data_IF_826343396328
#
_entry.id   IF_826343396328
#
_cell.length_a   1.000
_cell.length_b   1.000
_cell.length_c   1.000
_cell.angle_alpha   90.00
_cell.angle_beta   90.00
_cell.angle_gamma   90.00
#
_symmetry.space_group_name_H-M   'P 1'
#
loop_
_entity.id
_entity.type
_entity.pdbx_description
1 polymer ?
#
# COMPACT_ATOMS: atom_id res chain seq x y z
N UNK A 1 6.72 -4.39 -12.30
CA UNK A 1 5.78 -2.97 -12.03
C UNK A 1 7.19 -2.35 -12.28
N UNK A 2 6.45 -1.12 -12.45
CA UNK A 2 7.42 0.42 -12.80
C UNK A 2 6.93 1.05 -11.73
N UNK A 3 8.25 1.60 -11.01
CA UNK A 3 8.24 2.72 -10.16
C UNK A 3 8.84 3.84 -10.19
N UNK A 4 8.04 5.23 -10.42
CA UNK A 4 8.28 6.91 -10.86
C UNK A 4 8.47 7.39 -9.40
N UNK A 5 9.51 7.27 -9.43
CA UNK A 5 10.33 8.90 -7.83
C UNK A 5 10.34 10.03 -8.23
N UNK A 6 9.52 10.64 -8.00
CA UNK A 6 9.61 12.68 -8.37
C UNK A 6 9.82 13.27 -7.18
N UNK A 7 10.21 14.31 -7.74
CA UNK A 7 10.61 15.71 -6.61
C UNK A 7 11.26 15.28 -5.17
N UNK A 8 12.04 14.33 -4.74
CA UNK A 8 12.25 13.99 -3.62
C UNK A 8 11.45 13.43 -2.70
N UNK A 9 10.72 12.91 -3.14
CA UNK A 9 9.48 11.94 -3.06
C UNK A 9 10.07 10.42 -2.71
N UNK A 10 9.05 9.68 -1.84
CA UNK A 10 9.60 8.10 -1.23
C UNK A 10 8.52 7.34 -1.67
N UNK A 11 8.67 6.36 -2.38
CA UNK A 11 8.21 4.94 -2.13
C UNK A 11 8.86 3.87 -1.67
N UNK A 12 7.80 3.73 0.15
CA UNK A 12 8.31 2.89 0.37
C UNK A 12 7.21 1.67 1.30
N UNK A 13 8.24 0.17 1.23
CA UNK A 13 6.93 -0.59 1.57
C UNK A 13 7.72 -1.60 2.26
N UNK A 14 6.69 -2.48 2.95
CA UNK A 14 7.54 -3.38 3.99
C UNK A 14 7.81 -4.59 3.68
N UNK A 15 7.97 -5.49 4.68
CA UNK A 15 8.26 -6.80 4.50
C UNK A 15 7.36 -7.81 3.71
N UNK A 16 7.80 -8.45 3.19
CA UNK A 16 6.60 -9.98 2.57
C UNK A 16 5.61 -9.54 1.77
N UNK A 17 5.95 -8.45 1.02
CA UNK A 17 4.75 -7.89 0.38
C UNK A 17 4.58 -8.66 -1.34
N UNK A 18 3.84 -8.91 -1.86
CA UNK A 18 3.54 -9.24 -3.50
C UNK A 18 3.01 -8.38 -4.16
N UNK A 19 4.17 -8.33 -5.35
CA UNK A 19 3.24 -7.36 -6.37
C UNK A 19 2.93 -8.25 -7.49
N UNK A 20 1.79 -8.56 -8.17
CA UNK A 20 1.84 -9.40 -9.42
C UNK A 20 2.13 -8.19 -10.81
N UNK A 21 2.25 -8.91 -11.62
CA UNK A 21 2.69 -8.35 -13.02
C UNK A 21 2.13 -6.36 -13.39
N UNK A 22 2.52 -5.68 -13.62
CA UNK A 22 2.19 -4.85 -14.53
C UNK A 22 1.46 -3.67 -13.62
N UNK A 23 2.42 -3.78 -12.57
CA UNK A 23 2.07 -2.52 -11.21
C UNK A 23 2.92 -1.45 -11.51
N UNK A 24 1.97 -0.43 -11.86
CA UNK A 24 2.29 1.00 -12.11
C UNK A 24 2.47 1.75 -10.16
N UNK A 25 3.63 2.42 -9.93
CA UNK A 25 3.74 2.75 -8.92
C UNK A 25 4.09 4.18 -8.83
N UNK A 26 3.68 5.81 -8.92
CA UNK A 26 4.09 7.21 -9.39
C UNK A 26 4.26 8.13 -8.13
N UNK A 27 4.89 8.76 -7.69
CA UNK A 27 4.78 10.05 -6.86
C UNK A 27 4.15 11.37 -7.04
N UNK A 28 3.72 11.17 -8.68
CA UNK A 28 3.69 12.61 -9.28
C UNK A 28 2.92 12.52 -10.06
N UNK A 29 2.37 12.84 -11.15
CA UNK A 29 1.70 13.40 -12.59
C UNK A 29 1.90 13.72 -13.71
N UNK A 30 3.10 13.47 -13.29
CA UNK A 30 4.56 14.02 -14.75
C UNK A 30 4.15 15.57 -15.41
N UNK A 31 3.29 15.99 -15.37
CA UNK A 31 2.59 17.28 -15.55
C UNK A 31 2.12 18.64 -15.18
N UNK A 32 2.50 19.54 -14.90
CA UNK A 32 1.96 20.24 -13.99
C UNK A 32 0.39 20.80 -14.01
N UNK A 33 -0.33 20.10 -13.20
CA UNK A 33 -1.90 21.30 -13.21
C UNK A 33 -1.48 22.19 -11.95
N UNK A 34 -1.60 23.46 -13.02
CA UNK A 34 -1.90 24.92 -12.55
C UNK A 34 -3.59 25.55 -12.39
N UNK A 35 -4.26 25.80 -11.15
CA UNK A 35 -5.36 26.41 -11.06
C UNK A 35 -5.32 27.63 -11.79
N UNK A 36 -6.34 27.66 -12.63
CA UNK A 36 -6.63 28.86 -13.75
C UNK A 36 -6.69 30.34 -13.07
N UNK A 37 -7.41 30.14 -11.42
CA UNK A 37 -7.84 31.59 -10.99
C UNK A 37 -6.66 32.05 -10.43
N UNK A 38 -5.58 31.10 -9.72
CA UNK A 38 -4.71 31.47 -9.07
C UNK A 38 -3.26 31.69 -9.15
N UNK A 39 -3.46 30.80 -10.75
CA UNK A 39 -2.10 30.81 -11.33
C UNK A 39 -1.35 29.88 -10.23
N UNK A 40 -1.84 29.09 -9.21
CA UNK A 40 -0.56 28.04 -8.46
C UNK A 40 -0.67 26.68 -8.65
N UNK A 41 0.63 26.24 -8.83
CA UNK A 41 0.69 24.70 -8.68
C UNK A 41 -0.71 23.98 -7.91
N UNK A 42 -1.21 23.08 -8.13
CA UNK A 42 -2.38 22.65 -7.28
C UNK A 42 -1.81 21.01 -7.18
N UNK A 43 -0.96 20.41 -8.17
CA UNK A 43 -1.00 18.47 -7.98
C UNK A 43 1.13 18.10 -7.88
N UNK A 44 0.99 18.85 -6.44
CA UNK A 44 2.39 18.41 -5.91
C UNK A 44 2.69 16.96 -5.34
N UNK A 45 3.70 16.76 -5.87
CA UNK A 45 3.82 14.94 -5.79
C UNK A 45 4.23 14.91 -4.10
N UNK A 46 3.77 13.51 -4.25
CA UNK A 46 3.83 13.47 -2.83
C UNK A 46 3.89 11.84 -2.70
N UNK A 47 4.52 11.23 -1.57
CA UNK A 47 5.29 9.55 -1.22
C UNK A 47 3.73 8.29 -1.13
N UNK A 48 4.60 7.12 -1.23
CA UNK A 48 3.63 6.34 -1.39
C UNK A 48 4.39 5.23 -0.48
N UNK A 49 2.79 4.91 0.65
CA UNK A 49 3.44 4.17 1.89
C UNK A 49 2.71 2.50 1.69
N UNK A 50 3.67 1.50 1.66
CA UNK A 50 3.05 -0.04 1.69
C UNK A 50 3.75 -0.79 3.06
N UNK A 51 2.68 -0.92 3.73
CA UNK A 51 2.58 -1.90 4.70
C UNK A 51 3.50 -3.47 4.42
N UNK A 52 3.77 -3.98 5.84
CA UNK A 52 3.84 -5.55 5.55
C UNK A 52 2.64 -6.50 4.82
N UNK A 53 3.00 -7.46 4.10
CA UNK A 53 2.37 -7.97 3.73
C UNK A 53 1.17 -7.69 2.89
N UNK A 54 1.10 -6.90 2.00
CA UNK A 54 0.43 -6.32 1.29
C UNK A 54 0.55 -7.05 0.00
N UNK A 55 -0.34 -7.47 -0.22
CA UNK A 55 -0.91 -7.76 -1.86
C UNK A 55 -1.04 -6.87 -2.95
N UNK A 56 -0.23 -6.25 -4.14
CA UNK A 56 -1.05 -5.84 -5.08
C UNK A 56 -1.29 -6.41 -6.00
N UNK A 57 -2.57 -7.10 -6.75
CA UNK A 57 -3.02 -7.74 -7.89
C UNK A 57 -2.41 -7.13 -8.81
N UNK A 58 -2.83 -7.82 -10.07
CA UNK A 58 -2.23 -7.30 -11.51
C UNK A 58 -2.95 -6.44 -12.36
N UNK A 59 -1.55 -5.51 -12.85
CA UNK A 59 -2.21 -4.41 -13.37
C UNK A 59 -2.74 -3.00 -12.73
N UNK A 60 -2.61 -3.03 -11.03
CA UNK A 60 -3.03 -2.00 -10.26
C UNK A 60 -2.05 -1.00 -10.47
N UNK A 61 -2.93 0.22 -10.17
CA UNK A 61 -1.71 1.29 -10.18
C UNK A 61 -2.15 1.90 -8.48
N UNK A 62 -0.80 2.81 -7.81
CA UNK A 62 -0.63 3.09 -6.97
C UNK A 62 -0.07 4.85 -6.96
N UNK A 63 -0.93 5.20 -7.09
CA UNK A 63 -0.97 6.79 -7.21
C UNK A 63 -0.31 7.35 -5.95
N UNK A 64 -0.04 8.71 -6.01
CA UNK A 64 1.34 9.79 -4.81
C UNK A 64 -0.26 9.99 -3.87
N UNK A 65 0.48 9.93 -2.92
CA UNK A 65 -0.02 10.19 -1.45
C UNK A 65 -1.39 8.85 -0.66
N UNK A 66 -0.75 7.82 -1.64
CA UNK A 66 -1.66 6.62 -0.88
C UNK A 66 -0.63 6.26 0.36
N UNK A 67 -1.37 5.23 0.85
CA UNK A 67 -0.93 4.87 2.20
C UNK A 67 -1.80 3.09 2.15
N UNK A 68 -1.15 2.43 2.37
CA UNK A 68 -1.83 1.00 2.05
C UNK A 68 -1.00 0.03 3.62
N UNK A 69 -2.28 -0.01 4.53
CA UNK A 69 -1.93 -1.00 5.66
C UNK A 69 -1.22 -2.34 5.76
N UNK A 70 -0.63 -2.64 6.36
CA UNK A 70 -0.22 -4.09 6.48
C UNK A 70 -1.38 -5.22 6.51
N UNK A 71 -1.15 -6.34 5.47
CA UNK A 71 -2.31 -7.01 5.04
C UNK A 71 -3.27 -6.88 4.28
N UNK A 72 -3.34 -5.61 3.79
CA UNK A 72 -4.16 -5.06 2.56
C UNK A 72 -4.02 -5.63 1.70
N UNK A 73 -5.05 -6.00 0.50
CA UNK A 73 -4.94 -6.33 -0.85
C UNK A 73 -5.66 -5.02 -1.64
N UNK A 74 -4.46 -4.49 -2.64
CA UNK A 74 -5.42 -4.07 -3.80
C UNK A 74 -5.77 -4.78 -4.59
N UNK A 75 -7.13 -4.83 -5.11
CA UNK A 75 -7.48 -6.08 -5.99
C UNK A 75 -6.77 -6.22 -8.02
N UNK A 76 -7.07 -6.63 -8.40
CA UNK A 76 -6.63 -6.71 -9.82
C UNK A 76 -7.11 -4.90 -10.30
N UNK A 77 -6.05 -4.16 -11.44
CA UNK A 77 -6.85 -3.30 -12.30
C UNK A 77 -7.73 -2.28 -11.40
N UNK A 78 -6.81 -2.19 -9.54
CA UNK A 78 -7.40 -1.22 -9.20
C UNK A 78 -6.70 0.26 -9.33
N UNK A 79 -7.35 0.97 -9.35
CA UNK A 79 -6.51 2.36 -8.80
C UNK A 79 -6.33 3.05 -7.57
N UNK A 80 -5.75 2.78 -7.22
CA UNK A 80 -5.13 2.98 -5.47
C UNK A 80 -4.56 4.39 -5.57
N UNK A 81 -5.48 5.71 -5.24
CA UNK A 81 -5.36 7.36 -4.81
C UNK A 81 -5.23 7.99 -3.63
N UNK A 82 -4.29 8.77 -3.25
CA UNK A 82 -4.52 9.31 -1.97
C UNK A 82 -5.28 9.28 -1.18
N UNK A 83 -5.28 8.13 -0.90
CA UNK A 83 -6.00 7.38 0.40
C UNK A 83 -5.63 6.75 1.33
N UNK A 84 -6.02 6.34 2.60
CA UNK A 84 -5.93 5.85 3.67
C UNK A 84 -6.43 4.19 3.13
N UNK A 85 -5.81 3.27 3.00
CA UNK A 85 -6.39 1.96 3.34
C UNK A 85 -6.18 0.86 4.20
N UNK A 86 -7.14 0.39 5.02
CA UNK A 86 -6.51 -0.29 5.86
C UNK A 86 -6.22 -1.76 6.07
N UNK A 87 -5.81 -1.97 7.23
CA UNK A 87 -4.97 -3.48 7.52
C UNK A 87 -6.18 -4.52 6.90
N UNK A 88 -5.98 -5.72 7.10
CA UNK A 88 -6.91 -7.00 6.79
C UNK A 88 -8.20 -6.26 5.67
N UNK A 89 -7.89 -5.73 4.86
CA UNK A 89 -9.08 -5.09 3.96
C UNK A 89 -8.81 -5.40 2.18
N UNK A 90 -9.66 -5.75 1.42
CA UNK A 90 -9.56 -6.03 0.19
C UNK A 90 -9.76 -4.39 -0.59
N UNK A 91 -9.42 -3.98 -1.54
CA UNK A 91 -9.91 -2.42 -1.70
C UNK A 91 -9.76 -3.07 -3.45
N UNK A 92 -10.79 -2.58 -3.77
CA UNK A 92 -10.54 -3.00 -5.15
C UNK A 92 -11.66 -1.67 -6.54
N UNK A 93 -11.54 -0.96 -7.84
CA UNK A 93 -12.09 -1.14 -8.19
C UNK A 93 -11.31 0.53 -9.04
N UNK A 94 -11.98 1.47 -9.54
CA UNK A 94 -11.34 2.85 -9.83
C UNK A 94 -11.99 4.03 -9.56
N UNK A 95 -11.98 4.70 -8.76
CA UNK A 95 -11.15 4.51 -7.48
C UNK A 95 -11.50 3.73 -6.45
N UNK A 96 -10.15 3.02 -6.41
CA UNK A 96 -9.89 1.95 -5.15
C UNK A 96 -10.67 2.55 -3.84
N UNK A 97 -12.23 1.08 -3.62
CA UNK A 97 -12.98 1.51 -2.29
C UNK A 97 -12.69 -0.02 -1.39
N UNK A 98 -12.79 -0.02 -0.47
CA UNK A 98 -12.73 -0.66 0.41
C UNK A 98 -13.77 -1.56 0.28
N UNK A 99 -14.27 -3.27 -0.10
CA UNK A 99 -14.93 -4.30 -0.57
C UNK A 99 -15.14 -5.13 0.59
N UNK A 100 -13.94 -5.54 1.32
CA UNK A 100 -13.90 -5.99 2.21
C UNK A 100 -13.44 -5.73 3.54
N UNK A 101 -13.93 -6.71 4.87
CA UNK A 101 -12.52 -6.57 5.49
C UNK A 101 -12.51 -7.76 6.65
N UNK A 102 -11.72 -8.02 7.33
CA UNK A 102 -11.45 -9.09 8.10
C UNK A 102 -10.81 -10.30 7.49
N UNK A 103 -9.85 -9.95 6.35
CA UNK A 103 -9.10 -10.93 5.71
C UNK A 103 -7.83 -10.88 5.38
N UNK A 104 -7.19 -12.16 5.49
CA UNK A 104 -6.05 -11.81 4.96
C UNK A 104 -5.61 -12.98 3.47
N UNK A 105 -4.53 -12.72 3.31
CA UNK A 105 -3.88 -13.79 2.25
C UNK A 105 -2.74 -14.34 2.39
N UNK A 106 -2.68 -15.38 1.18
CA UNK A 106 -1.51 -16.58 1.80
C UNK A 106 -0.76 -16.58 0.55
N UNK A 107 0.41 -16.81 0.35
CA UNK A 107 0.97 -16.82 -0.74
C UNK A 107 0.87 -18.30 -1.71
N UNK A 108 0.09 -19.17 -0.93
CA UNK A 108 -0.41 -20.99 -1.67
C UNK A 108 -1.41 -20.15 -2.75
N UNK A 109 -1.06 -20.89 -3.78
CA UNK A 109 -1.62 -20.93 -5.31
C UNK A 109 -2.15 -22.32 -5.43
N UNK A 110 -3.62 -22.07 -5.34
CA UNK A 110 -4.46 -23.17 -5.65
C UNK A 110 -4.22 -23.80 -7.07
N UNK A 111 -3.73 -22.84 -7.84
CA UNK A 111 -3.78 -23.42 -9.56
C UNK A 111 -2.42 -24.33 -9.73
N UNK A 112 -1.33 -23.82 -8.99
CA UNK A 112 0.06 -24.13 -8.99
C UNK A 112 0.60 -24.80 -8.11
N UNK A 113 0.12 -24.70 -7.21
CA UNK A 113 0.61 -25.14 -6.07
C UNK A 113 0.21 -26.57 -5.29
N UNK A 114 0.51 -27.61 -4.51
CA UNK A 114 0.24 -28.78 -3.88
C UNK A 114 -0.81 -28.60 -2.98
N UNK A 115 -1.47 -27.66 -3.52
CA UNK A 115 -2.62 -28.14 -2.94
C UNK A 115 -3.52 -29.09 -2.44
N UNK A 116 -4.19 -29.28 -1.31
CA UNK A 116 -4.86 -30.34 -1.18
C UNK A 116 -6.37 -30.20 -2.01
N UNK A 117 -6.57 -30.59 -3.04
CA UNK A 117 -8.15 -30.67 -3.39
C UNK A 117 -9.42 -30.55 -2.53
N UNK A 118 -9.24 -31.06 -1.53
CA UNK A 118 -10.64 -31.43 -0.57
C UNK A 118 -10.00 -29.85 0.50
N UNK A 119 -9.05 -29.62 0.72
CA UNK A 119 -9.02 -27.96 1.60
C UNK A 119 -9.61 -26.95 1.04
N UNK A 120 -9.05 -26.86 -0.40
CA UNK A 120 -9.73 -25.64 -1.07
C UNK A 120 -11.53 -25.95 -1.31
N UNK A 121 -11.53 -27.26 -1.36
CA UNK A 121 -13.57 -27.48 -1.24
C UNK A 121 -14.11 -27.16 -0.06
N UNK A 122 -13.56 -27.89 0.90
CA UNK A 122 -13.98 -27.42 2.01
C UNK A 122 -14.05 -26.20 2.69
N UNK A 123 -13.10 -25.72 2.19
CA UNK A 123 -12.90 -23.53 2.25
C UNK A 123 -11.78 -23.80 3.93
N UNK A 124 -11.29 -25.15 4.40
CA UNK A 124 -11.30 -24.83 5.70
C UNK A 124 -9.33 -24.63 5.46
N UNK A 125 -8.81 -23.77 6.34
CA UNK A 125 -7.83 -23.48 6.90
C UNK A 125 -7.23 -23.88 7.87
N UNK A 126 -5.84 -24.15 8.16
CA UNK A 126 -5.49 -24.27 9.49
C UNK A 126 -5.39 -22.99 9.98
N UNK A 127 -5.61 -22.74 11.20
CA UNK A 127 -5.54 -21.35 12.30
C UNK A 127 -4.24 -20.65 11.86
N UNK A 128 -4.11 -19.71 11.70
CA UNK A 128 -2.85 -18.85 11.44
C UNK A 128 -3.23 -17.36 12.21
N UNK A 129 -2.23 -16.61 13.09
CA UNK A 129 -2.36 -15.44 13.52
C UNK A 129 -1.50 -14.05 12.90
N UNK A 130 -0.86 -15.10 11.84
CA UNK A 130 0.81 -14.20 11.50
C UNK A 130 0.54 -13.09 10.61
N UNK A 131 -0.78 -13.05 10.04
CA UNK A 131 -1.05 -12.02 8.68
C UNK A 131 -2.46 -11.38 9.94
N UNK A 132 -2.65 -11.25 10.70
CA UNK A 132 -3.93 -10.81 11.22
C UNK A 132 -3.37 -9.57 12.00
N UNK A 133 -3.31 -8.69 11.29
CA UNK A 133 -2.53 -6.69 11.96
C UNK A 133 -4.25 -6.16 12.47
N UNK A 134 -3.16 -5.64 12.71
CA UNK A 134 -4.87 -4.47 13.94
C UNK A 134 -5.60 -3.65 13.05
N UNK A 135 -6.94 -3.54 13.02
CA UNK A 135 -7.85 -2.39 11.94
C UNK A 135 -7.94 -1.81 12.89
N UNK A 136 -7.31 -0.61 13.27
CA UNK A 136 -7.61 0.76 14.53
C UNK A 136 -7.25 1.98 13.91
N UNK A 137 -8.13 2.71 13.03
CA UNK A 137 -8.10 4.19 12.80
C UNK A 137 -6.99 4.51 13.58
N UNK A 138 -7.17 4.59 14.66
CA UNK A 138 -6.29 5.98 15.91
C UNK A 138 -5.14 5.49 15.82
N UNK A 139 -4.35 4.39 15.58
CA UNK A 139 -3.09 4.10 15.63
C UNK A 139 -2.04 3.97 14.93
N UNK A 140 -2.98 4.36 13.15
CA UNK A 140 -2.45 4.54 12.00
C UNK A 140 -1.75 6.14 12.34
N UNK A 141 0.03 6.41 11.90
CA UNK A 141 0.75 7.84 11.47
C UNK A 141 -0.34 8.65 10.28
N UNK A 142 -1.07 9.48 10.24
CA UNK A 142 -0.97 10.23 9.34
C UNK A 142 0.03 10.15 8.09
N UNK A 143 -0.09 9.72 7.18
CA UNK A 143 0.65 9.92 5.75
C UNK A 143 1.33 11.19 5.65
N UNK A 144 0.54 12.85 5.77
CA UNK A 144 1.30 13.75 5.98
C UNK A 144 2.58 13.91 7.29
N UNK A 145 2.30 13.69 8.15
CA UNK A 145 2.98 13.66 9.68
C UNK A 145 4.17 12.46 9.12
N UNK A 146 4.08 11.64 8.65
CA UNK A 146 4.92 10.28 8.33
C UNK A 146 6.06 11.54 7.22
N UNK A 147 5.37 12.41 6.39
CA UNK A 147 5.82 12.81 5.14
C UNK A 147 6.77 14.41 5.35
N UNK A 148 6.20 14.62 6.46
CA UNK A 148 6.72 15.98 7.32
C UNK A 148 8.30 15.24 7.75
N UNK A 149 7.83 14.10 8.71
CA UNK A 149 8.85 13.80 9.66
C UNK A 149 9.59 13.40 8.86
N UNK A 150 9.71 12.39 8.04
CA UNK A 150 10.87 12.05 6.54
C UNK A 150 11.76 13.36 5.71
N UNK A 151 11.01 14.56 5.58
CA UNK A 151 11.29 15.44 5.25
C UNK A 151 12.08 16.53 5.96
N UNK A 152 12.21 15.95 7.25
CA UNK A 152 13.00 16.78 8.15
C UNK A 152 14.28 15.95 8.51
N UNK A 153 14.18 15.14 8.21
CA UNK A 153 15.60 13.91 8.63
C UNK A 153 16.21 14.01 7.08
N UNK A 154 17.70 14.33 7.67
CA UNK A 154 18.42 14.76 6.34
C UNK A 154 19.65 12.80 5.33
N UNK A 155 19.10 12.12 6.37
CA UNK A 155 19.84 10.90 5.88
C UNK A 155 19.15 9.79 5.96
N UNK A 156 19.67 8.68 4.92
CA UNK A 156 18.81 7.86 4.82
C UNK A 156 18.62 7.18 5.96
N UNK A 157 19.74 6.60 6.86
CA UNK A 157 19.55 6.17 7.58
C UNK A 157 18.58 6.62 8.79
N UNK A 158 18.87 7.79 9.22
CA UNK A 158 17.82 8.26 10.08
C UNK A 158 16.20 7.91 9.64
N UNK A 159 16.10 8.50 8.18
CA UNK A 159 14.73 7.86 7.59
C UNK A 159 14.11 6.48 7.91
N UNK A 160 15.29 5.88 7.60
CA UNK A 160 14.92 3.72 7.86
C UNK A 160 14.81 3.71 9.56
N UNK A 161 15.27 4.65 10.41
CA UNK A 161 15.05 4.07 11.40
C UNK A 161 13.73 4.63 11.97
N UNK A 162 13.50 6.09 11.57
CA UNK A 162 11.81 6.48 11.94
C UNK A 162 11.26 5.13 11.21
N UNK A 163 10.91 5.18 10.09
CA UNK A 163 10.11 4.24 9.82
C UNK A 163 10.15 3.03 10.62
N UNK A 164 11.00 2.08 10.62
CA UNK A 164 11.24 1.20 11.76
C UNK A 164 10.51 1.55 12.39
N UNK A 165 10.54 2.07 13.38
CA UNK A 165 10.15 2.22 14.60
C UNK A 165 8.98 2.69 14.34
N UNK A 166 8.31 3.63 13.86
CA UNK A 166 6.81 4.08 12.92
C UNK A 166 5.57 3.18 12.34
N UNK A 167 6.32 2.05 11.60
CA UNK A 167 5.81 1.14 11.12
C UNK A 167 6.14 -0.32 11.86
N UNK A 168 6.89 -0.69 12.93
CA UNK A 168 6.52 -1.74 13.27
C UNK A 168 6.65 -2.05 14.76
N UNK A 169 6.77 -0.65 15.48
CA UNK A 169 6.50 -0.88 17.10
C UNK A 169 4.66 -0.76 17.09
N UNK A 170 3.86 -1.87 16.41
CA UNK A 170 2.40 -1.55 16.43
C UNK A 170 2.29 -2.99 16.31
#
# INVERSE_FOLDING_TARGET
TAMRVYEAKNIIFGRDCMFSWGIWLSTCDHHLIIDSTSNHRINFSKSIYIGDHVWCGQESSILKGSFIASGAIAGAKTCVASKQYYSNTINAGMPAREVKQGVFWLRDDPCVGNWNKEQTTQNIHKEIDDFKYTYDKSQFLSPKDIESKLDSLNTAYEKLEFLYDALYCN
#
